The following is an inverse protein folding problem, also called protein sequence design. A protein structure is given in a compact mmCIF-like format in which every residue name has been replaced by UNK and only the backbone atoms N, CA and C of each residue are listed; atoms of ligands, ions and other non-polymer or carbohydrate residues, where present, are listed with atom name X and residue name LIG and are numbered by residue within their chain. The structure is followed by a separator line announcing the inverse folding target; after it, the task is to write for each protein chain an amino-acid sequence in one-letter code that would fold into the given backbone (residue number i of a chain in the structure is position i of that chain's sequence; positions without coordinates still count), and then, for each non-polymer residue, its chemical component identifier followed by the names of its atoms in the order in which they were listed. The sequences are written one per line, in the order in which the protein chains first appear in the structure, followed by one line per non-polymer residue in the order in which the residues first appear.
data_IF_332916032468
#
_entry.id   IF_332916032468
#
_cell.length_a   1.000
_cell.length_b   1.000
_cell.length_c   1.000
_cell.angle_alpha   90.00
_cell.angle_beta   90.00
_cell.angle_gamma   90.00
#
_symmetry.space_group_name_H-M   'P 1'
#
loop_
_entity.id
_entity.type
_entity.pdbx_description
1 polymer ?
#
# COMPACT_ATOMS: atom_id res chain seq x y z
N UNK A 1 -20.15 9.76 17.95
CA UNK A 1 -19.50 9.88 16.68
C UNK A 1 -19.83 9.10 15.26
N UNK A 2 -20.87 10.02 14.53
CA UNK A 2 -20.98 9.71 13.51
C UNK A 2 -19.73 8.64 12.59
N UNK A 3 -19.86 7.90 11.77
CA UNK A 3 -18.75 7.10 11.00
C UNK A 3 -18.08 8.06 9.96
N UNK A 4 -17.02 8.72 10.27
CA UNK A 4 -16.36 9.44 9.19
C UNK A 4 -15.57 8.49 8.09
N UNK A 5 -16.25 8.66 6.85
CA UNK A 5 -15.37 7.69 6.05
C UNK A 5 -13.94 9.10 5.11
N UNK A 6 -13.07 7.86 6.05
CA UNK A 6 -11.77 8.76 4.98
C UNK A 6 -11.58 9.13 3.73
N UNK A 7 -10.72 9.69 3.47
CA UNK A 7 -10.50 10.02 2.14
C UNK A 7 -9.06 9.43 2.19
N UNK A 8 -8.61 8.22 1.44
CA UNK A 8 -7.37 7.86 1.33
C UNK A 8 -7.09 7.93 -0.13
N UNK A 9 -5.49 8.26 -0.06
CA UNK A 9 -4.78 8.11 -1.43
C UNK A 9 -3.06 8.07 -0.79
N UNK A 10 -2.65 7.34 -1.96
CA UNK A 10 -1.28 7.23 -1.81
C UNK A 10 -0.06 8.35 -2.12
N UNK A 11 -0.72 8.87 -3.20
CA UNK A 11 -0.17 10.84 -3.64
C UNK A 11 -1.20 11.17 -4.39
N UNK A 12 -0.98 12.62 -4.35
CA UNK A 12 -1.83 13.91 -4.96
C UNK A 12 -0.78 14.46 -5.80
N UNK A 13 -1.43 15.98 -6.07
CA UNK A 13 -0.96 16.72 -6.57
C UNK A 13 0.69 17.86 -6.04
N UNK A 14 0.62 17.63 -4.33
CA UNK A 14 1.23 18.40 -3.69
C UNK A 14 2.51 17.47 -2.80
N UNK A 15 2.45 16.53 -3.13
CA UNK A 15 3.58 15.08 -3.06
C UNK A 15 4.00 14.29 -4.17
N UNK A 16 5.24 13.71 -4.37
CA UNK A 16 5.80 13.34 -4.83
C UNK A 16 5.32 11.96 -5.11
N UNK A 17 5.01 11.64 -6.19
CA UNK A 17 4.51 10.36 -7.04
C UNK A 17 4.40 9.47 -6.70
N UNK A 18 3.79 8.26 -6.02
CA UNK A 18 4.06 7.34 -5.31
C UNK A 18 4.97 6.24 -6.01
N UNK A 19 4.94 6.42 -7.33
CA UNK A 19 5.75 5.10 -8.09
C UNK A 19 7.60 6.33 -8.51
N UNK A 20 7.50 6.72 -8.12
CA UNK A 20 8.76 7.53 -7.63
C UNK A 20 9.53 7.02 -6.36
N UNK A 21 8.41 7.26 -5.41
CA UNK A 21 8.67 6.85 -4.21
C UNK A 21 9.14 5.44 -3.72
N UNK A 22 8.31 4.61 -4.01
CA UNK A 22 9.09 3.12 -4.41
C UNK A 22 10.14 3.11 -4.90
N UNK A 23 11.42 2.71 -3.91
CA UNK A 23 12.65 2.08 -4.16
C UNK A 23 12.81 0.81 -4.94
N UNK A 24 11.51 -0.22 -4.30
CA UNK A 24 10.87 -1.96 -4.94
C UNK A 24 9.98 -0.97 -6.17
N UNK A 25 9.68 -0.98 -7.07
CA UNK A 25 8.38 -0.85 -7.86
C UNK A 25 7.43 -2.24 -7.75
N UNK A 26 7.70 -3.27 -7.88
CA UNK A 26 6.82 -4.75 -7.09
C UNK A 26 5.88 -3.87 -5.91
N UNK A 27 6.37 -2.91 -4.80
CA UNK A 27 5.63 -2.32 -4.17
C UNK A 27 4.39 -1.88 -4.10
N UNK A 28 4.28 -1.41 -5.70
CA UNK A 28 3.28 -0.61 -6.53
C UNK A 28 2.01 -1.67 -5.78
N UNK A 29 1.90 -3.34 -5.96
CA UNK A 29 0.70 -4.39 -5.50
C UNK A 29 0.49 -3.98 -4.18
N UNK A 30 1.30 -4.08 -3.30
CA UNK A 30 0.79 -4.19 -1.74
C UNK A 30 0.17 -2.94 -1.52
N UNK A 31 1.26 -1.89 -1.55
CA UNK A 31 0.11 -0.85 -2.02
C UNK A 31 -1.17 -0.47 -2.21
N UNK A 32 -1.30 -0.27 -3.18
CA UNK A 32 -2.64 0.04 -3.96
C UNK A 32 -3.64 -1.25 -3.51
N UNK A 33 -3.59 -2.60 -3.31
CA UNK A 33 -3.85 -3.56 -2.24
C UNK A 33 -4.98 -2.77 -0.97
N UNK A 34 -3.92 -2.50 -0.56
CA UNK A 34 -4.30 -1.48 0.64
C UNK A 34 -5.04 -0.55 0.75
N UNK A 35 -4.44 -0.01 -0.04
CA UNK A 35 -5.51 1.36 -0.63
C UNK A 35 -6.55 1.61 -0.94
N UNK A 36 -7.05 0.19 -1.69
CA UNK A 36 -8.51 -0.04 -2.46
C UNK A 36 -9.42 -1.40 -0.93
N UNK A 37 -8.70 -1.47 -0.06
CA UNK A 37 -9.28 -2.34 1.15
C UNK A 37 -9.43 -1.99 2.23
N UNK A 38 -8.80 -0.91 2.63
CA UNK A 38 -9.37 0.13 3.88
C UNK A 38 -10.37 0.66 4.01
N UNK A 39 -10.28 0.62 5.29
CA UNK A 39 -11.68 1.57 5.76
C UNK A 39 -11.51 2.90 4.71
N UNK A 40 -12.42 3.78 4.02
CA UNK A 40 -12.71 4.91 3.45
C UNK A 40 -12.78 5.08 2.24
N UNK A 41 -12.68 6.17 1.43
CA UNK A 41 -12.73 6.20 0.37
C UNK A 41 -11.53 5.98 -0.59
N UNK A 42 -10.89 5.20 -1.34
CA UNK A 42 -9.92 5.04 -2.07
C UNK A 42 -10.30 5.89 -3.39
N UNK A 43 -8.79 7.15 -3.33
CA UNK A 43 -8.64 8.21 -4.57
C UNK A 43 -7.43 7.89 -5.42
N UNK A 44 -7.46 7.68 -6.66
CA UNK A 44 -6.03 7.65 -7.21
C UNK A 44 -6.06 9.00 -8.64
N UNK A 45 -4.97 9.49 -8.06
CA UNK A 45 -4.39 10.61 -8.49
C UNK A 45 -4.05 10.22 -10.09
N UNK A 46 -4.35 11.04 -11.16
CA UNK A 46 -4.01 10.97 -12.37
C UNK A 46 -2.79 10.69 -13.14
N UNK A 47 -2.94 9.79 -13.55
CA UNK A 47 -1.74 9.64 -14.38
C UNK A 47 -0.88 8.33 -12.75
N UNK A 48 -1.60 8.10 -11.54
CA UNK A 48 -0.32 7.23 -10.74
C UNK A 48 -1.19 5.56 -11.06
N UNK A 49 -2.07 5.69 -11.61
CA UNK A 49 -2.91 4.76 -12.74
C UNK A 49 -1.60 3.99 -13.78
N UNK A 50 -1.07 4.95 -14.15
CA UNK A 50 0.23 4.95 -15.67
C UNK A 50 1.34 4.07 -14.77
N UNK A 51 1.40 4.22 -13.72
CA UNK A 51 2.61 4.68 -12.60
C UNK A 51 3.72 5.31 -13.32
N UNK A 52 3.79 6.70 -13.86
CA UNK A 52 4.10 7.99 -14.25
C UNK A 52 4.67 7.99 -12.54
N UNK A 53 6.28 8.67 -12.97
CA UNK A 53 6.65 9.27 -12.38
C UNK A 53 6.99 10.81 -11.62
N UNK A 54 7.63 10.98 -11.02
CA UNK A 54 7.46 12.65 -10.18
C UNK A 54 7.93 12.84 -9.51
N UNK A 55 9.09 13.69 -9.00
CA UNK A 55 9.43 14.29 -8.30
C UNK A 55 9.10 15.95 -7.67
N UNK A 56 9.45 15.58 -6.17
CA UNK A 56 8.83 16.84 -5.73
C UNK A 56 9.72 18.13 -5.93
N UNK A 57 9.86 18.95 -6.73
CA UNK A 57 10.71 19.92 -6.60
C UNK A 57 10.32 21.39 -5.84
N UNK A 58 11.56 22.03 -5.58
CA UNK A 58 11.27 22.82 -4.94
C UNK A 58 10.93 24.52 -5.51
N UNK A 59 10.89 24.88 -5.86
CA UNK A 59 10.09 25.63 -6.87
C UNK A 59 9.10 25.60 -7.60
N UNK A 60 8.52 23.85 -8.51
CA UNK A 60 7.99 24.16 -8.93
C UNK A 60 7.14 22.56 -8.87
N UNK A 61 5.56 22.32 -9.21
CA UNK A 61 5.13 21.22 -9.50
C UNK A 61 4.82 20.72 -10.25
N UNK A 62 5.22 20.98 -11.70
CA UNK A 62 5.25 20.42 -12.94
C UNK A 62 5.71 19.41 -13.31
N UNK A 63 6.12 18.89 -12.41
CA UNK A 63 6.73 17.16 -12.73
C UNK A 63 5.38 16.39 -12.12
N UNK A 64 4.92 16.86 -11.15
CA UNK A 64 3.83 16.56 -10.38
C UNK A 64 2.42 16.72 -11.11
N UNK A 65 2.23 17.26 -11.86
CA UNK A 65 0.99 17.72 -12.90
C UNK A 65 1.32 17.81 -14.26
N UNK A 66 2.22 16.56 -14.93
CA UNK A 66 1.94 16.38 -16.36
C UNK A 66 0.70 16.84 -17.13
N UNK A 67 0.49 17.36 -18.32
CA UNK A 67 -0.12 17.25 -19.09
C UNK A 67 0.02 15.79 -19.76
N UNK A 68 -1.31 14.75 -19.92
CA UNK A 68 -1.32 13.70 -20.61
C UNK A 68 -2.14 13.28 -21.92
N UNK A 69 -1.43 12.91 -22.37
CA UNK A 69 -2.31 12.51 -23.75
C UNK A 69 -2.58 11.33 -23.48
N UNK A 70 -4.25 10.91 -23.43
CA UNK A 70 -4.75 9.59 -22.93
C UNK A 70 -4.75 8.38 -24.35
N UNK A 71 -4.64 9.49 -25.73
CA UNK A 71 -4.37 8.54 -26.56
C UNK A 71 -3.05 7.53 -26.41
N UNK A 72 -2.18 8.21 -25.60
CA UNK A 72 -1.11 7.29 -25.17
C UNK A 72 -1.14 5.96 -24.45
N UNK A 73 -1.87 5.76 -23.41
CA UNK A 73 -2.65 5.11 -22.82
C UNK A 73 -3.76 4.26 -22.96
N UNK A 74 -3.98 4.07 -24.80
CA UNK A 74 -5.48 3.68 -24.80
C UNK A 74 -5.73 2.20 -24.40
N UNK A 75 -4.52 1.02 -24.58
CA UNK A 75 -4.59 -0.23 -24.22
C UNK A 75 -3.56 -0.32 -22.92
N UNK A 76 -3.84 0.28 -21.93
CA UNK A 76 -2.83 0.44 -20.87
C UNK A 76 -3.26 -0.34 -19.59
N UNK A 77 -4.84 -0.99 -19.85
CA UNK A 77 -5.22 -2.24 -19.09
C UNK A 77 -4.42 -3.58 -19.49
N UNK A 78 -4.26 -3.74 -20.72
CA UNK A 78 -4.02 -5.11 -21.63
C UNK A 78 -2.29 -4.77 -21.24
N UNK A 79 -1.71 -3.80 -21.33
CA UNK A 79 -0.08 -4.11 -21.57
C UNK A 79 0.52 -2.93 -20.74
N UNK A 80 -0.33 -2.14 -19.27
CA UNK A 80 0.47 -1.79 -18.09
C UNK A 80 0.11 -2.69 -17.05
N UNK A 81 0.86 -3.04 -16.02
CA UNK A 81 0.47 -3.84 -14.71
C UNK A 81 0.41 -3.20 -13.92
N UNK A 82 0.50 -1.45 -13.70
CA UNK A 82 -0.28 -0.53 -12.71
C UNK A 82 -1.61 -0.53 -13.55
N UNK A 83 -1.93 0.10 -14.19
CA UNK A 83 -3.02 -0.10 -15.00
C UNK A 83 -3.96 -1.37 -14.70
N UNK A 84 -3.92 -2.58 -14.91
CA UNK A 84 -4.60 -3.29 -14.83
C UNK A 84 -4.35 -4.02 -13.34
N UNK A 85 -3.61 -3.87 -12.36
CA UNK A 85 -4.07 -4.19 -10.82
C UNK A 85 -5.25 -3.29 -10.48
N UNK A 86 -4.70 -1.51 -10.40
CA UNK A 86 -6.26 -0.80 -10.40
C UNK A 86 -7.51 -1.36 -10.98
N UNK A 87 -7.49 -1.11 -12.49
CA UNK A 87 -8.59 -1.96 -12.64
C UNK A 87 -9.11 -2.83 -12.04
N UNK A 88 -8.60 -4.05 -11.67
CA UNK A 88 -8.96 -5.47 -11.49
C UNK A 88 -9.25 -4.91 -9.78
N UNK A 89 -8.54 -4.15 -8.88
CA UNK A 89 -8.89 -3.65 -7.40
C UNK A 89 -10.53 -3.12 -7.64
N UNK A 90 -10.62 -1.84 -8.69
CA UNK A 90 -11.85 -0.97 -8.56
C UNK A 90 -12.52 -2.54 -9.13
N UNK A 91 -12.93 -2.71 -9.95
CA UNK A 91 -13.76 -4.00 -10.05
C UNK A 91 -13.94 -4.63 -8.88
N UNK A 92 -13.17 -5.36 -7.69
CA UNK A 92 -13.09 -6.15 -6.77
C UNK A 92 -14.25 -5.34 -5.63
N UNK A 93 -13.46 -3.79 -5.45
CA UNK A 93 -13.99 -3.33 -4.53
C UNK A 93 -15.47 -2.94 -4.83
N UNK A 94 -16.05 -2.89 -6.12
CA UNK A 94 -17.36 -2.36 -6.51
C UNK A 94 -18.23 -3.69 -6.28
N UNK A 95 -17.51 -4.44 -6.40
CA UNK A 95 -18.74 -5.85 -6.77
C UNK A 95 -18.28 -6.63 -5.02
N UNK A 96 -17.54 -5.90 -4.05
CA UNK A 96 -17.46 -6.56 -2.56
C UNK A 96 -17.93 -5.55 -1.68
N UNK A 97 -19.17 -5.50 -1.54
CA UNK A 97 -19.54 -4.36 -0.61
C UNK A 97 -19.29 -4.76 1.15
N UNK A 98 -18.58 -5.79 1.47
CA UNK A 98 -18.26 -5.80 2.63
C UNK A 98 -16.55 -4.57 2.55
N UNK A 99 -15.86 -4.47 1.67
CA UNK A 99 -15.02 -3.99 1.18
C UNK A 99 -15.54 -2.09 1.72
N UNK A 100 -16.96 -2.06 1.46
CA UNK A 100 -17.12 -0.26 1.26
C UNK A 100 -17.84 0.10 2.68
N UNK A 101 -18.15 -1.28 3.60
CA UNK A 101 -19.50 -0.76 4.78
C UNK A 101 -18.87 -1.96 6.01
N UNK A 102 -18.26 -2.75 5.34
CA UNK A 102 -17.96 -3.51 6.50
C UNK A 102 -17.20 -3.05 7.65
N UNK A 103 -17.02 -4.06 8.85
CA UNK A 103 -16.31 -3.80 9.49
C UNK A 103 -15.12 -4.01 9.80
N UNK A 104 -13.75 -3.15 9.95
CA UNK A 104 -12.43 -3.90 9.97
C UNK A 104 -12.06 -4.66 11.68
N UNK A 105 -11.23 -5.83 10.73
CA UNK A 105 -10.53 -6.61 12.34
C UNK A 105 -9.13 -7.00 11.70
N UNK A 106 -8.37 -6.80 12.46
CA UNK A 106 -6.80 -7.17 12.06
C UNK A 106 -7.11 -8.53 12.70
N UNK A 107 -6.10 -9.43 11.57
CA UNK A 107 -5.94 -10.85 11.44
C UNK A 107 -4.55 -11.13 11.73
N UNK A 108 -3.81 -10.69 11.39
CA UNK A 108 -1.99 -11.24 11.82
C UNK A 108 -1.59 -9.43 11.25
N UNK A 109 -0.38 -9.51 12.02
CA UNK A 109 0.79 -8.41 11.76
C UNK A 109 2.16 -9.13 12.17
N UNK A 110 2.76 -8.78 11.64
CA UNK A 110 4.34 -8.72 11.71
C UNK A 110 5.06 -7.73 10.69
N UNK A 111 6.47 -7.47 10.52
CA UNK A 111 7.65 -6.64 10.20
C UNK A 111 6.89 -6.42 8.68
N UNK A 112 6.79 -7.75 7.95
CA UNK A 112 6.53 -7.45 6.62
C UNK A 112 4.92 -8.37 6.16
N UNK A 113 4.70 -8.64 6.57
CA UNK A 113 2.84 -9.50 6.25
C UNK A 113 1.94 -8.70 7.24
N UNK A 114 0.76 -8.37 6.06
CA UNK A 114 -0.63 -7.63 7.07
C UNK A 114 -1.48 -8.53 6.63
N UNK A 115 -2.24 -8.97 7.56
CA UNK A 115 -4.02 -9.83 6.92
C UNK A 115 -5.07 -8.58 7.85
N UNK A 116 -5.99 -8.61 7.48
CA UNK A 116 -7.29 -7.88 8.18
C UNK A 116 -8.86 -8.58 7.87
N UNK A 117 -9.67 -8.54 7.97
CA UNK A 117 -10.77 -8.94 7.66
C UNK A 117 -11.64 -7.74 7.76
N UNK A 118 -12.67 -7.37 6.75
CA UNK A 118 -13.53 -6.69 6.10
C UNK A 118 -15.02 -7.70 6.62
N UNK A 119 -15.87 -7.08 7.34
CA UNK A 119 -17.11 -8.29 8.21
C UNK A 119 -18.47 -7.42 7.52
N UNK A 120 -19.19 -7.69 6.91
CA UNK A 120 -20.37 -7.36 6.40
C UNK A 120 -21.87 -8.33 6.31
N UNK A 121 -22.70 -8.15 6.97
CA UNK A 121 -24.10 -9.37 7.49
C UNK A 121 -23.35 -10.58 7.60
N UNK A 122 -22.57 -11.25 8.00
CA UNK A 122 -22.04 -12.41 8.09
C UNK A 122 -20.72 -12.78 6.96
N UNK A 123 -20.86 -12.13 5.88
CA UNK A 123 -19.79 -12.20 5.06
C UNK A 123 -18.81 -11.86 5.36
N UNK A 124 -17.82 -12.50 5.90
CA UNK A 124 -15.98 -11.74 5.97
C UNK A 124 -15.04 -12.38 4.58
N UNK A 125 -14.66 -11.18 4.35
CA UNK A 125 -13.64 -10.96 3.39
C UNK A 125 -12.51 -10.50 3.67
N UNK A 126 -11.14 -11.64 3.42
CA UNK A 126 -9.79 -11.44 4.23
C UNK A 126 -8.98 -10.97 2.94
N UNK A 127 -8.02 -9.64 3.66
CA UNK A 127 -6.69 -9.28 2.72
C UNK A 127 -5.84 -9.65 3.34
N UNK A 128 -5.15 -10.18 2.35
CA UNK A 128 -3.48 -10.65 2.79
C UNK A 128 -2.56 -9.60 2.06
N UNK A 129 -1.53 -9.35 2.76
CA UNK A 129 -0.55 -8.47 2.30
C UNK A 129 0.69 -8.78 2.80
N UNK A 130 1.80 -9.05 1.38
CA UNK A 130 2.83 -9.56 1.67
C UNK A 130 3.99 -8.92 1.49
N UNK A 131 4.69 -7.86 2.11
CA UNK A 131 5.99 -6.86 2.06
C UNK A 131 7.26 -7.38 2.10
N UNK A 132 7.41 -8.46 1.75
CA UNK A 132 8.71 -9.52 1.75
C UNK A 132 9.11 -9.42 0.55
N UNK A 133 10.30 -9.99 0.06
CA UNK A 133 10.85 -9.99 -1.24
C UNK A 133 10.30 -11.80 -1.38
N UNK A 134 10.00 -12.39 -0.44
CA UNK A 134 9.63 -13.92 -0.10
C UNK A 134 8.29 -14.25 0.13
N UNK A 135 8.05 -15.81 -0.54
CA UNK A 135 6.59 -16.34 -0.07
C UNK A 135 6.54 -16.07 1.00
N UNK A 136 5.08 -15.34 1.56
CA UNK A 136 4.77 -16.18 3.10
C UNK A 136 3.89 -17.01 2.83
N UNK A 137 3.69 -17.58 4.01
CA UNK A 137 2.52 -18.87 4.37
C UNK A 137 1.44 -17.67 5.50
N UNK A 138 0.24 -17.72 5.78
CA UNK A 138 -0.39 -17.59 6.73
C UNK A 138 -1.43 -18.10 6.55
N UNK A 139 -1.60 -18.30 8.53
CA UNK A 139 -2.98 -18.94 9.14
C UNK A 139 -4.04 -17.94 9.47
N UNK A 140 -5.20 -17.76 9.04
CA UNK A 140 -5.71 -16.94 9.33
C UNK A 140 -7.53 -17.19 9.92
N UNK A 141 -8.06 -16.51 10.22
CA UNK A 141 -9.57 -16.78 11.28
C UNK A 141 -10.32 -16.87 10.18
N UNK A 142 -10.93 -17.85 9.57
CA UNK A 142 -12.17 -17.41 8.60
C UNK A 142 -13.48 -17.14 8.95
N UNK A 143 -14.08 -16.74 8.32
CA UNK A 143 -15.83 -16.40 8.31
C UNK A 143 -16.71 -18.09 8.45
N UNK A 144 -18.00 -17.74 8.43
CA UNK A 144 -18.92 -18.87 8.27
C UNK A 144 -18.83 -20.04 6.90
N UNK A 145 -17.95 -19.66 5.67
CA UNK A 145 -17.69 -19.95 4.36
C UNK A 145 -17.04 -21.19 5.16
N UNK A 146 -17.35 -22.27 3.73
CA UNK A 146 -16.57 -23.77 3.56
C UNK A 146 -15.30 -23.38 2.54
N UNK A 147 -15.44 -22.46 1.77
CA UNK A 147 -14.29 -22.35 1.09
C UNK A 147 -14.08 -20.70 0.47
N UNK A 148 -13.38 -20.26 0.20
CA UNK A 148 -12.48 -18.60 -0.14
C UNK A 148 -11.99 -19.26 -1.50
N UNK A 149 -12.30 -17.66 -2.34
CA UNK A 149 -11.45 -17.76 -3.90
C UNK A 149 -11.21 -16.17 -3.76
N UNK A 150 -9.68 -16.73 -4.44
CA UNK A 150 -8.48 -14.95 -4.35
C UNK A 150 -9.38 -14.31 -5.53
N UNK A 151 -9.48 -13.05 -5.41
CA UNK A 151 -10.11 -11.65 -6.61
C UNK A 151 -8.95 -11.96 -7.70
N UNK A 152 -7.92 -12.20 -7.11
CA UNK A 152 -6.43 -11.35 -8.12
C UNK A 152 -6.27 -12.98 -8.83
N UNK A 153 -5.91 -14.12 -8.45
CA UNK A 153 -5.36 -15.25 -8.51
C UNK A 153 -6.49 -16.52 -8.96
N UNK A 154 -7.58 -16.25 -8.51
CA UNK A 154 -8.69 -17.24 -8.80
C UNK A 154 -7.97 -18.09 -8.30
N UNK A 155 -7.28 -18.58 -7.40
CA UNK A 155 -6.89 -19.73 -6.42
C UNK A 155 -7.87 -19.77 -5.07
N UNK A 156 -8.60 -21.29 -4.58
CA UNK A 156 -9.38 -21.51 -3.73
C UNK A 156 -8.60 -22.51 -2.87
N UNK A 157 -9.43 -22.01 -1.59
CA UNK A 157 -8.80 -22.62 -0.29
C UNK A 157 -9.78 -23.03 0.18
N UNK A 158 -10.01 -24.27 1.46
CA UNK A 158 -10.83 -24.39 1.65
C UNK A 158 -10.50 -24.05 3.12
N UNK A 159 -12.03 -24.15 3.89
CA UNK A 159 -11.99 -23.33 5.68
C UNK A 159 -11.74 -24.86 6.22
N UNK A 160 -10.59 -25.04 6.92
CA UNK A 160 -10.62 -26.29 7.67
C UNK A 160 -10.54 -25.38 9.43
N UNK A 161 -11.11 -26.21 10.49
CA UNK A 161 -11.02 -26.02 11.51
C UNK A 161 -11.33 -24.11 12.12
N UNK A 162 -12.19 -23.61 11.08
CA UNK A 162 -12.36 -22.42 10.87
C UNK A 162 -11.33 -21.03 10.86
N UNK A 163 -10.42 -21.64 9.83
CA UNK A 163 -9.25 -21.08 9.73
C UNK A 163 -9.07 -21.89 8.00
N UNK A 164 -8.27 -20.26 7.23
CA UNK A 164 -7.50 -20.68 5.73
C UNK A 164 -6.01 -20.95 6.14
N UNK A 165 -5.48 -21.57 5.20
CA UNK A 165 -3.87 -21.31 5.11
C UNK A 165 -3.99 -20.93 3.57
N UNK A 166 -3.22 -19.53 3.34
CA UNK A 166 -2.81 -19.05 2.28
C UNK A 166 -1.33 -18.65 1.87
N UNK A 167 -1.15 -19.01 1.22
CA UNK A 167 0.13 -18.02 0.36
C UNK A 167 -0.14 -17.70 -0.17
N UNK A 168 1.17 -16.60 -0.19
CA UNK A 168 1.12 -14.76 -0.81
C UNK A 168 2.39 -14.75 -0.68
N UNK A 169 2.69 -14.51 -2.36
CA UNK A 169 3.92 -14.13 -2.73
C UNK A 169 4.86 -13.13 -2.17
N UNK A 170 5.67 -12.41 -2.61
CA UNK A 170 6.50 -11.37 -2.19
C UNK A 170 5.91 -10.33 -3.18
N UNK A 171 6.06 -9.04 -2.54
CA UNK A 171 5.77 -7.93 -2.87
C UNK A 171 4.45 -8.11 -3.47
N UNK A 172 2.93 -8.47 -2.87
CA UNK A 172 1.86 -8.71 -3.58
C UNK A 172 1.11 -8.59 -2.13
N UNK A 173 -0.40 -8.52 -2.58
CA UNK A 173 -1.14 -9.27 -1.89
C UNK A 173 -2.52 -9.72 -2.33
N UNK A 174 -3.64 -9.97 -1.79
CA UNK A 174 -4.75 -11.35 -1.95
C UNK A 174 -6.20 -10.56 -1.58
N UNK A 175 -7.06 -10.53 -2.20
CA UNK A 175 -8.30 -10.37 -1.23
C UNK A 175 -9.14 -12.28 -1.57
N UNK A 176 -9.18 -12.62 -0.31
CA UNK A 176 -10.25 -13.78 -0.63
C UNK A 176 -11.63 -13.50 -0.12
N UNK A 177 -12.65 -13.83 -1.15
CA UNK A 177 -14.30 -13.65 -0.76
C UNK A 177 -14.51 -15.36 -0.49
N UNK A 178 -15.61 -15.52 0.27
CA UNK A 178 -16.46 -16.56 0.30
C UNK A 178 -16.77 -16.65 -1.16
N UNK A 179 -16.60 -18.41 -1.09
CA UNK A 179 -17.31 -18.95 -2.59
C UNK A 179 -18.72 -19.22 -2.54
N UNK A 180 -19.60 -18.85 -3.29
CA UNK A 180 -20.98 -18.79 -3.80
C UNK A 180 -21.46 -17.81 -3.08
N UNK A 181 -21.37 -17.58 -2.32
CA UNK A 181 -21.86 -16.14 -2.10
C UNK A 181 -21.77 -14.81 -2.03
N UNK A 182 -21.25 -14.74 -2.91
CA UNK A 182 -20.96 -13.78 -4.13
C UNK A 182 -21.42 -14.11 -5.55
N UNK A 183 -21.61 -12.70 -5.79
CA UNK A 183 -22.29 -12.65 -7.83
C UNK A 183 -20.72 -12.95 -8.22
N UNK A 184 -21.25 -14.13 -9.55
CA UNK A 184 -19.89 -14.97 -9.88
C UNK A 184 -18.98 -13.85 -10.33
N UNK A 185 -17.53 -13.90 -9.56
CA UNK A 185 -16.66 -12.82 -10.15
C UNK A 185 -15.60 -13.55 -10.93
N UNK A 186 -15.56 -12.93 -12.10
CA UNK A 186 -14.72 -12.91 -13.42
C UNK A 186 -13.59 -12.34 -12.97
N UNK A 187 -12.59 -13.41 -12.75
CA UNK A 187 -11.04 -12.58 -12.29
C UNK A 187 -10.54 -11.51 -13.53
N UNK A 188 -9.98 -10.72 -13.22
CA UNK A 188 -9.43 -9.82 -14.40
C UNK A 188 -8.51 -10.42 -14.98
N UNK A 189 -8.45 -11.08 -15.64
CA UNK A 189 -6.89 -11.81 -16.35
C UNK A 189 -5.64 -10.04 -16.58
N UNK A 190 -5.23 -10.40 -15.32
CA UNK A 190 -3.84 -9.77 -15.56
C UNK A 190 -2.69 -10.05 -16.51
N UNK A 191 -3.01 -9.62 -17.84
CA UNK A 191 -2.23 -10.38 -18.75
C UNK A 191 -0.71 -9.54 -19.36
N UNK A 192 -0.78 -8.24 -18.52
CA UNK A 192 0.62 -7.64 -18.20
C UNK A 192 1.55 -8.68 -17.77
N UNK A 193 2.76 -9.35 -18.79
CA UNK A 193 3.85 -10.03 -18.70
C UNK A 193 4.77 -8.94 -17.55
N UNK A 194 4.84 -9.57 -16.47
CA UNK A 194 6.23 -8.74 -15.47
C UNK A 194 6.98 -8.58 -16.43
N UNK A 195 7.74 -7.33 -16.49
CA UNK A 195 8.79 -6.79 -17.09
C UNK A 195 9.81 -7.93 -16.85
N UNK A 196 10.57 -8.61 -17.81
CA UNK A 196 12.05 -9.34 -17.80
C UNK A 196 12.59 -8.37 -17.24
N UNK A 197 13.17 -8.46 -16.30
CA UNK A 197 14.69 -7.76 -15.81
C UNK A 197 15.44 -8.11 -16.24
N UNK A 198 15.76 -7.41 -17.81
CA UNK A 198 17.09 -8.03 -18.32
C UNK A 198 18.31 -6.89 -17.59
N UNK A 199 19.04 -7.90 -16.68
CA UNK A 199 20.07 -7.79 -16.35
C UNK A 199 21.23 -7.62 -17.57
N UNK A 200 20.98 -6.23 -17.86
CA UNK A 200 21.87 -5.37 -18.46
C UNK A 200 23.15 -5.53 -17.52
N UNK A 201 24.57 -6.43 -17.61
CA UNK A 201 25.48 -6.78 -17.75
C UNK A 201 26.25 -5.70 -18.19
N UNK A 202 26.40 -4.02 -17.68
CA UNK A 202 27.16 -3.12 -17.97
C UNK A 202 28.74 -4.00 -17.81
N UNK A 203 29.37 -4.02 -18.77
CA UNK A 203 31.17 -4.22 -18.80
C UNK A 203 31.53 -2.80 -18.22
N UNK A 204 32.23 -2.82 -17.43
CA UNK A 204 33.12 -1.70 -17.35
C UNK A 204 34.29 -2.10 -18.12
N UNK A 205 34.35 -1.12 -19.26
CA UNK A 205 35.84 -0.93 -20.09
C UNK A 205 36.50 -0.29 -18.93
N UNK A 206 37.21 -0.39 -18.30
CA UNK A 206 38.90 0.24 -17.81
C UNK A 206 39.33 1.02 -19.04
N UNK A 207 39.19 2.22 -18.58
CA UNK A 207 40.41 3.43 -19.37
C UNK A 207 40.79 4.30 -17.79
N UNK A 208 42.37 3.98 -17.52
CA UNK A 208 43.14 4.41 -16.99
C UNK A 208 43.26 5.96 -17.48
N UNK A 209 42.87 6.92 -16.36
CA UNK A 209 43.73 7.59 -15.68
C UNK A 209 43.51 8.82 -14.17
N UNK A 210 44.51 8.35 -13.27
CA UNK A 210 45.22 8.94 -12.82
C UNK A 210 44.48 10.85 -12.34
N UNK A 211 44.16 10.67 -11.23
CA UNK A 211 44.24 12.10 -10.53
C UNK A 211 44.33 12.13 -9.15
N UNK A 212 45.20 11.84 -8.13
CA UNK A 212 45.41 12.12 -6.79
C UNK A 212 44.60 13.68 -6.48
N UNK A 213 44.35 13.61 -5.31
CA UNK A 213 43.94 14.97 -4.60
C UNK A 213 42.45 15.40 -4.61
N UNK A 214 41.77 14.37 -3.47
CA UNK A 214 40.96 14.73 -2.18
C UNK A 214 40.69 14.10 -1.33
N UNK A 215 41.25 13.26 -0.69
CA UNK A 215 41.12 12.95 0.57
C UNK A 215 41.57 13.51 2.03
N UNK A 216 40.65 14.61 2.20
CA UNK A 216 40.39 15.19 3.72
C UNK A 216 39.38 16.24 4.13
N UNK A 217 38.36 15.73 4.52
CA UNK A 217 37.32 16.29 5.21
C UNK A 217 35.51 15.79 4.72
N UNK A 218 36.12 14.80 5.96
CA UNK A 218 34.43 13.79 6.83
C UNK A 218 34.85 13.58 7.60
N UNK A 219 35.20 13.65 8.58
CA UNK A 219 35.57 13.06 9.79
C UNK A 219 35.00 14.43 11.03
N UNK A 220 33.92 14.37 11.39
CA UNK A 220 33.42 15.24 12.70
C UNK A 220 31.85 15.49 12.19
N UNK A 221 31.07 14.77 12.63
CA UNK A 221 29.84 15.37 13.34
C UNK A 221 28.88 13.98 13.81
N UNK A 222 29.20 13.43 14.72
CA UNK A 222 28.05 12.55 14.84
C UNK A 222 28.37 12.84 16.68
N UNK A 223 27.60 14.08 17.05
CA UNK A 223 27.80 14.15 18.78
C UNK A 223 25.77 13.81 18.59
N UNK A 224 25.25 12.86 19.26
CA UNK A 224 24.24 12.93 20.02
C UNK A 224 23.87 13.65 20.55
N UNK A 225 22.13 14.41 20.39
CA UNK A 225 21.58 15.94 20.99
C UNK A 225 20.95 14.71 21.97
N UNK A 226 21.50 14.42 23.36
CA UNK A 226 21.23 13.71 24.62
C UNK A 226 20.87 15.26 25.32
N UNK A 227 19.80 15.64 25.99
CA UNK A 227 19.82 16.48 27.36
C UNK A 227 18.76 17.72 27.32
N UNK A 228 17.91 17.78 26.07
CA UNK A 228 17.11 19.06 26.00
C UNK A 228 15.94 18.48 25.83
N UNK A 229 15.52 17.57 25.28
CA UNK A 229 14.39 16.90 24.99
C UNK A 229 13.73 16.51 25.89
N UNK A 230 14.14 16.58 27.51
CA UNK A 230 13.32 15.73 28.74
C UNK A 230 13.15 17.08 30.03
N UNK A 231 13.55 18.40 29.48
CA UNK A 231 13.23 19.48 30.16
C UNK A 231 12.42 20.41 29.81
N UNK A 232 11.71 20.01 28.56
CA UNK A 232 10.14 20.91 27.88
C UNK A 232 8.67 19.69 28.74
N UNK A 233 9.41 18.44 28.87
CA UNK A 233 7.95 17.74 29.19
C UNK A 233 7.65 18.17 31.01
N UNK A 234 8.41 18.32 31.66
CA UNK A 234 8.43 18.95 33.25
C UNK A 234 7.43 20.23 33.57
N UNK A 235 6.80 20.97 32.62
CA UNK A 235 6.54 21.93 32.74
C UNK A 235 4.79 22.18 32.07
N UNK A 236 4.40 21.22 32.11
CA UNK A 236 2.97 20.94 31.65
C UNK A 236 1.83 20.20 32.94
N UNK A 237 2.47 20.31 33.91
CA UNK A 237 1.43 19.68 35.47
C UNK A 237 1.08 21.41 36.20
N UNK A 238 1.81 22.13 35.47
CA UNK A 238 1.58 23.27 36.38
C UNK A 238 0.59 24.36 36.06
N UNK A 239 -0.28 23.75 35.09
CA UNK A 239 -1.54 24.66 34.57
C UNK A 239 -2.84 24.07 34.74
N UNK A 240 -3.24 22.97 35.55
CA UNK A 240 -4.27 22.68 36.00
C UNK A 240 -4.96 23.27 37.19
N UNK A 241 -4.48 23.91 38.08
CA UNK A 241 -4.37 24.09 39.29
C UNK A 241 -5.28 25.95 39.65
N UNK A 242 -5.38 26.20 38.00
CA UNK A 242 -5.99 27.78 38.33
C UNK A 242 -6.86 27.98 37.87
N UNK A 243 -7.93 26.89 37.13
CA UNK A 243 -8.90 26.87 36.73
C UNK A 243 -9.82 26.10 37.45
N UNK A 244 -9.97 26.01 38.59
CA UNK A 244 -10.62 25.46 39.64
C UNK A 244 -11.39 26.42 41.01
N UNK A 245 -11.26 27.59 40.74
CA UNK A 245 -11.55 28.46 41.67
C UNK A 245 -12.09 29.74 41.57
N UNK A 246 -12.64 29.73 40.68
CA UNK A 246 -13.82 30.85 39.95
C UNK A 246 -14.84 30.34 39.48
N UNK A 247 -15.80 29.44 39.95
CA UNK A 247 -17.19 29.79 40.16
C UNK A 247 -18.04 28.92 40.95
N UNK A 248 -18.15 29.73 42.00
CA UNK A 248 -18.61 29.72 42.98
C UNK A 248 -18.84 31.18 43.93
N UNK A 249 -19.66 31.97 43.43
CA UNK A 249 -20.86 32.91 43.99
C UNK A 249 -21.84 33.14 42.95
#
# INVERSE_FOLDING_TARGET
MGDLDLYNFVDNHDVERIYTKLSNKAHFAPVHVLLYTLPGVPSIYYGSEFGIEGKKERTSDDSLRPALNLADYADAVEKNPCTALIAALGKVRQNTPALNYGSYAELMLTNRQYAFARDLDGVRVIVTVNNDDNVASMDLTAGNAAEYVSTLTSEKVSVENGRIHVTVAGNSGNIWVPAGDMPEYKPVEMNAKTPETTNTTVKADNEDQTKEEAAATVAEQNTTPTSQALKNAANTDSIKETVATTVGN
#
